data_IF_198373368131
#
_entry.id   IF_198373368131
#
_cell.length_a   1.000
_cell.length_b   1.000
_cell.length_c   1.000
_cell.angle_alpha   90.00
_cell.angle_beta   90.00
_cell.angle_gamma   90.00
#
_symmetry.space_group_name_H-M   'P 1'
#
loop_
_entity.id
_entity.type
_entity.pdbx_description
1 polymer ?
#
# COMPACT_ATOMS: atom_id res chain seq x y z
N UNK A 1 -12.49 -23.01 -19.71
CA UNK A 1 -11.95 -22.08 -19.04
C UNK A 1 -11.21 -20.77 -19.65
N UNK A 2 -10.33 -21.28 -20.44
CA UNK A 2 -10.09 -20.59 -21.68
C UNK A 2 -10.84 -18.87 -22.09
N UNK A 3 -12.08 -19.50 -22.68
CA UNK A 3 -13.08 -17.97 -22.65
C UNK A 3 -13.28 -17.21 -21.59
N UNK A 4 -13.25 -17.92 -20.30
CA UNK A 4 -13.60 -17.19 -19.22
C UNK A 4 -12.38 -16.27 -18.98
N UNK A 5 -11.00 -16.77 -19.07
CA UNK A 5 -10.16 -16.03 -19.32
C UNK A 5 -9.53 -15.02 -20.08
N UNK A 6 -9.89 -14.87 -21.50
CA UNK A 6 -10.00 -13.90 -22.21
C UNK A 6 -10.59 -13.55 -21.94
N UNK A 7 -11.79 -12.99 -21.56
CA UNK A 7 -12.87 -12.04 -20.95
C UNK A 7 -12.59 -11.62 -19.97
N UNK A 8 -11.78 -12.17 -18.97
CA UNK A 8 -11.73 -11.46 -17.54
C UNK A 8 -10.12 -10.59 -18.22
N UNK A 9 -9.17 -10.92 -18.83
CA UNK A 9 -8.20 -10.29 -19.79
C UNK A 9 -8.13 -8.70 -20.56
N UNK A 10 -9.73 -8.50 -20.52
CA UNK A 10 -10.30 -7.34 -20.94
C UNK A 10 -11.45 -6.14 -19.80
N UNK A 11 -11.15 -6.71 -18.45
CA UNK A 11 -11.78 -5.67 -17.70
C UNK A 11 -11.29 -5.40 -16.77
N UNK A 12 -11.46 -3.84 -16.27
CA UNK A 12 -10.85 -3.36 -15.20
C UNK A 12 -10.32 -4.28 -13.76
N UNK A 13 -9.24 -3.49 -13.50
CA UNK A 13 -8.17 -4.10 -12.40
C UNK A 13 -9.07 -4.55 -11.01
N UNK A 14 -10.22 -3.98 -10.75
CA UNK A 14 -11.14 -4.49 -9.82
C UNK A 14 -11.87 -5.67 -9.29
N UNK A 15 -12.75 -5.66 -11.43
CA UNK A 15 -13.70 -6.59 -11.89
C UNK A 15 -12.56 -8.06 -12.20
N UNK A 16 -11.17 -7.74 -12.43
CA UNK A 16 -10.42 -9.12 -12.79
C UNK A 16 -10.14 -9.96 -11.22
N UNK A 17 -9.84 -8.99 -10.34
CA UNK A 17 -9.36 -9.32 -8.51
C UNK A 17 -10.82 -10.25 -8.19
N UNK A 18 -12.11 -9.47 -8.35
CA UNK A 18 -13.18 -9.88 -7.65
C UNK A 18 -13.44 -11.61 -8.82
N UNK A 19 -13.31 -11.73 -9.70
CA UNK A 19 -13.51 -12.93 -10.41
C UNK A 19 -12.02 -13.88 -10.10
N UNK A 20 -11.18 -13.38 -10.10
CA UNK A 20 -10.04 -14.42 -9.41
C UNK A 20 -9.64 -14.44 -8.15
N UNK A 21 -9.82 -14.08 -7.34
CA UNK A 21 -9.97 -14.61 -5.89
C UNK A 21 -10.83 -15.71 -5.91
N UNK A 22 -11.98 -15.52 -6.12
CA UNK A 22 -12.85 -17.34 -5.65
C UNK A 22 -11.75 -18.38 -6.34
N UNK A 23 -11.48 -18.02 -7.83
CA UNK A 23 -10.59 -19.06 -7.98
C UNK A 23 -9.47 -19.53 -7.22
N UNK A 24 -8.53 -18.39 -7.41
CA UNK A 24 -7.23 -18.57 -6.46
C UNK A 24 -7.44 -18.86 -5.09
N UNK A 25 -8.72 -18.95 -4.39
CA UNK A 25 -8.91 -19.23 -2.79
C UNK A 25 -9.34 -20.62 -2.96
N UNK A 26 -10.05 -21.07 -4.28
CA UNK A 26 -10.02 -22.25 -4.50
C UNK A 26 -9.44 -23.63 -4.95
N UNK A 27 -8.36 -22.20 -5.77
CA UNK A 27 -7.18 -23.53 -5.98
C UNK A 27 -6.64 -24.09 -4.44
N UNK A 28 -6.00 -22.64 -4.13
CA UNK A 28 -5.36 -23.29 -2.89
C UNK A 28 -5.68 -24.15 -1.81
N UNK A 29 -7.05 -23.49 -1.54
CA UNK A 29 -8.44 -24.65 -0.40
C UNK A 29 -7.93 -25.99 -0.78
N UNK A 30 -8.08 -26.25 -2.57
CA UNK A 30 -8.07 -27.30 -3.44
C UNK A 30 -6.48 -28.34 -3.18
N UNK A 31 -5.47 -27.55 -3.27
CA UNK A 31 -4.12 -27.63 -3.38
C UNK A 31 -3.70 -28.09 -1.65
N UNK A 32 -4.34 -27.71 -0.63
CA UNK A 32 -4.05 -27.57 0.51
C UNK A 32 -4.63 -28.56 1.48
N UNK A 33 -6.08 -29.04 0.28
CA UNK A 33 -6.67 -30.32 0.73
C UNK A 33 -5.82 -31.66 0.18
N UNK A 34 -5.45 -31.15 -0.94
CA UNK A 34 -4.86 -32.38 -1.99
C UNK A 34 -3.40 -32.50 -1.09
N UNK A 35 -2.71 -32.11 -0.69
CA UNK A 35 -1.54 -31.48 0.25
C UNK A 35 -1.81 -32.86 1.26
N UNK A 36 -2.56 -31.75 2.51
CA UNK A 36 -3.32 -32.64 3.23
C UNK A 36 -3.67 -34.08 3.52
N UNK A 37 -4.06 -34.47 2.51
CA UNK A 37 -4.57 -35.79 1.61
C UNK A 37 -3.34 -36.68 1.56
N UNK A 38 -2.30 -35.99 0.60
CA UNK A 38 -1.35 -37.03 0.54
C UNK A 38 -0.36 -36.93 1.51
N UNK A 39 0.19 -35.91 2.13
CA UNK A 39 0.46 -36.08 3.53
C UNK A 39 -0.15 -37.29 4.59
N UNK A 40 -1.99 -37.19 4.95
CA UNK A 40 -2.54 -37.94 5.47
C UNK A 40 -2.35 -39.43 5.01
N UNK A 41 -2.06 -39.26 3.48
CA UNK A 41 -1.76 -40.86 3.14
C UNK A 41 -0.65 -41.74 3.06
N UNK A 42 0.67 -40.66 3.23
CA UNK A 42 1.88 -40.86 2.76
C UNK A 42 1.92 -41.48 4.70
N UNK A 43 1.32 -40.76 5.58
CA UNK A 43 1.42 -40.72 7.10
C UNK A 43 0.45 -42.17 7.58
N UNK A 44 -0.59 -42.53 6.69
CA UNK A 44 -1.12 -43.89 6.73
C UNK A 44 0.08 -44.94 7.14
N UNK A 45 0.97 -45.13 6.07
CA UNK A 45 1.67 -46.12 6.02
C UNK A 45 2.55 -45.88 7.62
N UNK A 46 2.88 -44.70 7.49
CA UNK A 46 4.03 -44.62 9.13
C UNK A 46 3.06 -45.05 10.17
N UNK A 47 1.60 -44.85 10.23
CA UNK A 47 0.39 -45.17 11.48
C UNK A 47 0.06 -46.28 11.53
N UNK A 48 0.90 -47.51 11.03
CA UNK A 48 1.48 -48.49 12.38
C UNK A 48 1.41 -48.70 13.26
N UNK A 49 2.11 -47.35 13.60
CA UNK A 49 3.13 -47.17 14.75
C UNK A 49 2.28 -46.25 15.70
N UNK A 50 1.63 -46.68 16.82
CA UNK A 50 0.93 -46.40 17.59
C UNK A 50 1.51 -45.13 18.83
N UNK A 51 2.48 -44.49 18.01
CA UNK A 51 3.19 -43.43 19.00
C UNK A 51 2.62 -41.70 18.65
N UNK A 52 1.81 -40.91 19.88
CA UNK A 52 1.28 -39.84 19.95
C UNK A 52 2.23 -38.86 19.45
N UNK A 53 3.73 -39.38 19.79
CA UNK A 53 5.13 -38.67 19.39
C UNK A 53 4.96 -38.17 17.77
N UNK A 54 4.74 -38.66 17.34
CA UNK A 54 5.24 -38.69 15.59
C UNK A 54 4.23 -37.81 14.95
N UNK A 55 2.57 -37.73 15.60
CA UNK A 55 1.62 -36.95 15.16
C UNK A 55 2.05 -35.45 15.65
N UNK A 56 2.68 -35.31 17.00
CA UNK A 56 3.48 -33.96 17.46
C UNK A 56 4.21 -33.27 16.84
N UNK A 57 4.87 -34.16 16.49
CA UNK A 57 6.51 -34.04 15.88
C UNK A 57 5.90 -33.01 14.44
N UNK A 58 4.74 -33.95 13.61
CA UNK A 58 4.77 -33.65 12.41
C UNK A 58 3.55 -31.98 12.17
N UNK A 59 2.44 -31.88 13.81
CA UNK A 59 2.23 -30.85 13.50
C UNK A 59 2.91 -29.55 14.08
N UNK A 60 3.85 -29.96 14.67
CA UNK A 60 4.44 -28.95 14.99
C UNK A 60 5.46 -28.52 13.98
N UNK A 61 6.49 -29.53 12.68
CA UNK A 61 6.91 -29.09 12.11
C UNK A 61 5.67 -28.18 10.79
N UNK A 62 4.76 -28.61 10.77
CA UNK A 62 3.63 -27.86 10.12
C UNK A 62 3.58 -26.31 10.45
N UNK A 63 3.37 -26.36 11.77
CA UNK A 63 3.35 -24.89 12.54
C UNK A 63 4.50 -24.26 11.91
N UNK A 64 5.82 -24.44 12.18
CA UNK A 64 7.17 -23.85 11.88
C UNK A 64 7.17 -23.71 10.69
N UNK A 65 6.68 -24.66 9.38
CA UNK A 65 6.70 -24.02 7.77
C UNK A 65 5.17 -23.02 7.96
N UNK A 66 4.73 -23.10 8.47
CA UNK A 66 3.71 -22.16 8.20
C UNK A 66 4.18 -20.79 8.68
N UNK A 67 4.85 -20.64 9.55
CA UNK A 67 5.02 -19.51 10.70
C UNK A 67 6.20 -18.99 9.92
N UNK A 68 6.99 -20.08 9.19
CA UNK A 68 8.43 -19.59 8.66
C UNK A 68 8.24 -18.96 6.86
N UNK A 69 6.99 -19.49 6.29
CA UNK A 69 6.39 -18.82 5.12
C UNK A 69 6.22 -17.48 5.50
N UNK A 70 5.13 -17.43 6.50
CA UNK A 70 4.89 -16.32 6.62
C UNK A 70 5.40 -15.07 6.99
N UNK A 71 6.93 -15.47 7.79
CA UNK A 71 8.10 -14.74 8.33
C UNK A 71 9.10 -14.33 6.74
N UNK A 72 8.94 -15.15 5.72
CA UNK A 72 9.84 -14.86 4.67
C UNK A 72 8.73 -13.50 3.44
N UNK A 73 7.38 -13.82 3.44
CA UNK A 73 6.15 -13.03 3.01
C UNK A 73 6.28 -12.03 3.40
N UNK A 74 6.54 -11.55 5.13
CA UNK A 74 6.85 -10.28 5.53
C UNK A 74 8.08 -9.29 5.30
N UNK A 75 9.05 -10.28 5.47
CA UNK A 75 10.70 -9.87 4.95
C UNK A 75 10.86 -9.45 3.65
N UNK A 76 10.07 -10.32 2.82
CA UNK A 76 10.32 -9.69 1.36
C UNK A 76 9.31 -8.77 0.97
N UNK A 77 7.90 -8.44 2.08
CA UNK A 77 7.18 -7.04 1.85
C UNK A 77 8.53 -6.02 2.42
N UNK A 78 9.01 -6.35 3.61
CA UNK A 78 10.23 -5.26 4.51
C UNK A 78 10.85 -4.80 3.55
N UNK A 79 11.38 -5.73 2.57
CA UNK A 79 12.48 -5.29 2.07
C UNK A 79 12.35 -4.74 0.45
N UNK A 80 10.87 -5.26 -0.14
CA UNK A 80 10.07 -4.69 -1.22
C UNK A 80 10.18 -2.96 -0.95
N UNK A 81 9.67 -2.76 0.21
CA UNK A 81 9.55 -1.56 0.41
C UNK A 81 10.41 -0.66 0.92
N UNK A 82 12.44 -1.06 0.98
CA UNK A 82 12.84 -0.83 1.46
C UNK A 82 13.39 0.05 0.23
N UNK A 83 13.94 -1.15 -0.62
CA UNK A 83 14.57 -1.38 -2.01
C UNK A 83 13.56 -0.41 -3.18
N UNK A 84 12.26 -0.58 -2.92
CA UNK A 84 11.74 0.10 -4.32
C UNK A 84 10.90 1.43 -4.18
N UNK A 85 10.94 1.80 -2.33
CA UNK A 85 9.93 2.10 -1.85
C UNK A 85 8.46 1.89 -2.06
N UNK A 86 7.27 2.64 -0.91
CA UNK A 86 6.07 2.70 -1.08
C UNK A 86 5.37 4.25 -0.96
N UNK A 87 4.86 4.47 -2.04
CA UNK A 87 4.12 5.64 -1.56
C UNK A 87 3.24 5.44 0.07
N UNK A 88 2.58 4.72 0.10
CA UNK A 88 1.84 4.88 1.43
C UNK A 88 2.75 4.59 2.82
N UNK A 89 3.73 3.44 3.09
CA UNK A 89 4.95 3.43 3.68
C UNK A 89 5.32 5.18 3.94
N UNK A 90 6.09 5.49 3.19
CA UNK A 90 6.67 7.11 2.99
C UNK A 90 5.50 8.29 3.67
N UNK A 91 4.24 7.67 2.75
CA UNK A 91 3.51 9.46 3.65
C UNK A 91 2.94 8.40 4.84
N UNK A 92 2.91 7.75 5.46
CA UNK A 92 2.51 7.29 6.94
C UNK A 92 3.24 8.02 7.85
N UNK A 93 5.07 7.20 7.25
CA UNK A 93 5.89 7.35 8.12
C UNK A 93 6.17 8.91 8.15
N UNK A 94 6.46 10.29 6.78
CA UNK A 94 5.76 11.33 6.96
C UNK A 94 4.59 12.38 8.17
N UNK A 95 3.92 11.62 7.91
CA UNK A 95 2.25 11.88 8.58
C UNK A 95 2.58 11.82 10.16
N UNK A 96 3.44 10.27 10.18
CA UNK A 96 3.72 10.35 11.79
C UNK A 96 4.75 11.37 12.35
N UNK A 97 5.88 11.37 11.67
CA UNK A 97 6.73 12.47 12.16
C UNK A 97 6.51 13.50 12.54
N UNK A 98 5.25 14.33 12.27
CA UNK A 98 4.90 15.39 12.08
C UNK A 98 3.21 14.86 13.14
N UNK A 99 3.09 14.12 13.66
CA UNK A 99 1.57 14.67 14.92
C UNK A 99 1.75 15.39 15.32
N UNK A 100 2.95 15.88 16.00
CA UNK A 100 3.16 16.78 17.04
C UNK A 100 2.83 18.46 16.90
N UNK A 101 2.87 18.41 15.35
CA UNK A 101 2.50 19.91 14.39
C UNK A 101 1.21 20.35 14.05
N UNK A 102 0.62 20.32 14.99
CA UNK A 102 -0.75 20.64 14.71
C UNK A 102 -1.40 21.52 14.00
N UNK A 103 -0.19 22.92 13.80
CA UNK A 103 -0.33 24.01 12.93
C UNK A 103 -0.40 23.75 11.14
N UNK A 104 0.29 22.48 11.25
CA UNK A 104 0.31 22.35 9.77
C UNK A 104 -1.07 21.98 9.13
N UNK A 105 -1.82 22.73 7.82
CA UNK A 105 -2.65 22.16 7.13
C UNK A 105 -2.02 21.39 6.22
N UNK A 106 -2.57 19.88 5.82
CA UNK A 106 -2.21 19.23 5.36
C UNK A 106 -2.77 18.95 4.01
N UNK A 107 -2.80 19.05 2.78
CA UNK A 107 -3.25 19.12 1.57
C UNK A 107 -3.09 17.95 0.69
N UNK A 108 -3.77 16.91 0.41
CA UNK A 108 -3.66 16.65 -1.19
C UNK A 108 -4.15 17.03 -2.52
N UNK A 109 -2.68 17.38 -3.02
CA UNK A 109 -3.21 18.18 -4.22
C UNK A 109 -2.92 17.26 -5.69
N UNK A 110 -4.25 16.66 -5.53
CA UNK A 110 -4.24 15.21 -7.19
C UNK A 110 -5.53 15.33 -7.67
N UNK A 111 -5.89 15.19 -8.70
CA UNK A 111 -7.10 14.38 -9.15
C UNK A 111 -6.54 13.45 -10.24
N UNK A 112 -7.49 12.70 -11.35
CA UNK A 112 -7.39 11.86 -12.07
C UNK A 112 -6.28 11.95 -13.09
N UNK A 113 -5.43 13.19 -13.37
CA UNK A 113 -4.58 13.79 -14.69
C UNK A 113 -3.20 13.73 -13.60
N UNK A 114 -3.46 14.12 -12.59
CA UNK A 114 -2.55 14.14 -11.43
C UNK A 114 -2.38 13.54 -10.34
N UNK A 115 -2.30 11.92 -10.49
CA UNK A 115 -2.52 11.23 -9.09
C UNK A 115 -1.52 11.52 -8.24
N UNK A 116 -1.74 11.33 -6.80
CA UNK A 116 -0.51 11.30 -5.96
C UNK A 116 -0.31 10.00 -5.81
N UNK A 117 -1.59 9.07 -5.31
CA UNK A 117 -1.57 7.37 -5.52
C UNK A 117 -1.92 6.75 -6.29
N UNK A 118 -1.48 5.65 -7.41
CA UNK A 118 -1.97 4.57 -8.04
C UNK A 118 -3.13 4.17 -8.31
N UNK A 119 -3.66 4.47 -6.87
CA UNK A 119 -4.86 3.55 -6.81
C UNK A 119 -5.79 4.40 -6.07
N UNK A 120 -7.58 4.39 -6.46
CA UNK A 120 -8.53 4.79 -5.78
C UNK A 120 -8.60 6.25 -6.12
N UNK A 121 -9.40 7.07 -5.18
CA UNK A 121 -10.25 8.36 -5.60
C UNK A 121 -9.09 9.22 -4.49
N UNK A 122 -8.97 10.67 -4.53
CA UNK A 122 -8.55 10.94 -3.52
C UNK A 122 -9.38 11.23 -2.05
N UNK A 123 -10.73 11.16 -2.06
CA UNK A 123 -10.97 10.83 -0.58
C UNK A 123 -10.38 9.46 -0.28
N UNK A 124 -10.77 8.53 -0.08
CA UNK A 124 -9.75 7.14 -0.20
C UNK A 124 -8.70 7.62 0.67
N UNK A 125 -7.94 8.37 -0.45
CA UNK A 125 -6.32 8.47 0.36
C UNK A 125 -6.23 9.71 1.68
N UNK A 126 -7.50 10.44 1.96
CA UNK A 126 -7.46 10.94 3.18
C UNK A 126 -7.85 10.09 4.04
N UNK A 127 -8.76 9.28 3.66
CA UNK A 127 -9.54 8.63 4.46
C UNK A 127 -8.32 7.41 5.18
N UNK A 128 -7.39 6.64 4.57
CA UNK A 128 -6.38 6.19 4.38
C UNK A 128 -4.89 6.76 5.21
N UNK A 129 -4.67 8.00 4.80
CA UNK A 129 -3.95 9.39 5.47
C UNK A 129 -4.07 9.84 7.14
N UNK A 130 -5.68 9.60 6.93
CA UNK A 130 -6.11 10.31 8.64
C UNK A 130 -5.52 9.01 9.71
N UNK A 131 -5.50 7.62 9.26
CA UNK A 131 -5.02 6.70 9.97
C UNK A 131 -3.63 6.68 10.64
N UNK A 132 -2.77 7.76 9.92
CA UNK A 132 -1.42 7.91 10.55
C UNK A 132 -0.97 9.36 11.05
N UNK A 133 -2.48 10.50 10.37
CA UNK A 133 -2.29 11.53 11.26
C UNK A 133 -2.77 11.78 12.57
N UNK A 134 -3.17 13.22 12.87
CA UNK A 134 -3.12 13.31 14.33
C UNK A 134 -5.18 13.63 14.04
N UNK A 135 -5.82 13.37 14.90
CA UNK A 135 -7.28 13.45 14.81
C UNK A 135 -7.67 14.95 14.56
N UNK A 136 -6.77 15.60 15.25
CA UNK A 136 -7.26 17.78 15.06
C UNK A 136 -6.51 18.23 14.30
N UNK A 137 -5.70 17.29 12.87
CA UNK A 137 -4.78 17.97 12.17
C UNK A 137 -6.12 17.73 10.51
N UNK A 138 -5.94 18.62 10.23
CA UNK A 138 -6.59 19.01 8.84
C UNK A 138 -6.04 18.34 8.06
N UNK A 139 -6.60 17.17 7.38
CA UNK A 139 -6.58 16.99 6.13
C UNK A 139 -7.42 16.94 5.28
N UNK A 140 -6.91 17.38 3.65
CA UNK A 140 -7.53 18.45 2.72
C UNK A 140 -7.09 17.68 1.64
N UNK A 141 -8.42 17.29 0.45
CA UNK A 141 -7.96 17.54 -1.05
C UNK A 141 -8.10 18.75 -1.49
N UNK A 142 -7.27 19.09 -2.37
CA UNK A 142 -7.69 20.27 -3.24
C UNK A 142 -7.24 19.62 -4.48
N UNK A 143 -8.07 20.09 -5.44
CA UNK A 143 -8.32 19.97 -6.91
C UNK A 143 -6.77 20.54 -7.56
N UNK A 144 -6.02 20.03 -8.55
CA UNK A 144 -4.22 20.85 -8.89
C UNK A 144 -4.80 22.44 -9.29
N UNK A 145 -6.47 22.49 -10.30
CA UNK A 145 -6.61 23.92 -11.02
C UNK A 145 -6.93 24.75 -9.29
N UNK A 146 -7.55 24.48 -8.40
CA UNK A 146 -7.96 25.32 -7.32
C UNK A 146 -6.18 25.72 -6.50
N UNK A 147 -5.66 24.79 -6.51
CA UNK A 147 -4.57 24.60 -5.73
C UNK A 147 -3.48 26.01 -7.12
N UNK A 148 -2.87 25.67 -7.64
CA UNK A 148 -2.72 26.53 -8.80
C UNK A 148 -3.25 27.79 -9.10
N UNK A 149 -4.90 27.67 -8.75
CA UNK A 149 -5.03 29.58 -8.96
C UNK A 149 -4.64 30.23 -7.54
N UNK A 150 -4.80 29.61 -6.22
CA UNK A 150 -4.38 30.15 -5.18
C UNK A 150 -4.14 29.55 -3.98
N UNK A 151 -3.21 29.46 -4.03
CA UNK A 151 -1.78 28.76 -3.14
C UNK A 151 -2.52 29.38 -1.30
N UNK A 152 -2.52 27.81 -0.65
CA UNK A 152 -2.94 27.74 0.61
C UNK A 152 -2.01 28.82 1.76
N UNK A 153 -2.43 29.25 2.76
CA UNK A 153 -1.34 30.09 3.34
C UNK A 153 -0.89 29.04 4.69
N UNK A 154 0.45 30.07 4.73
CA UNK A 154 1.68 29.08 5.57
C UNK A 154 1.00 29.15 7.30
N UNK A 155 1.62 28.00 7.79
CA UNK A 155 2.20 27.00 7.57
C UNK A 155 1.71 25.69 7.01
N UNK A 156 1.60 25.15 5.78
CA UNK A 156 0.98 24.34 5.08
C UNK A 156 1.73 23.04 4.38
N UNK A 157 1.43 21.39 4.35
CA UNK A 157 2.12 20.66 3.70
C UNK A 157 1.13 20.44 2.11
N UNK A 158 1.61 20.19 0.93
CA UNK A 158 0.92 19.54 -0.13
C UNK A 158 1.60 18.38 -0.73
N UNK A 159 1.08 17.61 -0.69
CA UNK A 159 2.01 16.08 -1.64
C UNK A 159 1.11 16.20 -2.63
N UNK A 160 1.88 16.41 -3.96
CA UNK A 160 1.42 16.38 -5.51
C UNK A 160 2.20 15.01 -5.42
N UNK A 161 2.19 15.19 -7.18
CA UNK A 161 2.87 14.34 -8.21
C UNK A 161 4.27 15.51 -8.88
N UNK A 162 5.03 15.11 -9.04
CA UNK A 162 6.50 15.66 -9.40
C UNK A 162 5.90 16.33 -10.77
N UNK A 163 5.07 16.15 -11.61
CA UNK A 163 4.44 16.81 -12.65
C UNK A 163 3.73 17.85 -12.83
N UNK A 164 2.67 17.87 -11.68
CA UNK A 164 2.16 18.98 -10.90
C UNK A 164 2.65 20.32 -10.35
N UNK A 165 4.03 19.61 -9.70
CA UNK A 165 4.94 20.39 -8.91
C UNK A 165 5.35 21.18 -9.96
N UNK A 166 6.20 20.43 -11.10
CA UNK A 166 7.14 21.41 -11.86
C UNK A 166 6.31 22.06 -12.58
N UNK A 167 4.73 21.86 -13.33
CA UNK A 167 4.20 22.85 -13.65
C UNK A 167 3.67 24.25 -12.72
N UNK A 168 4.02 24.41 -11.58
CA UNK A 168 3.60 25.13 -10.33
C UNK A 168 5.20 25.93 -10.40
N UNK A 169 6.41 25.22 -10.53
CA UNK A 169 7.20 25.67 -9.81
C UNK A 169 8.02 26.89 -9.81
N UNK A 170 7.89 27.83 -10.96
CA UNK A 170 8.36 28.56 -10.32
C UNK A 170 7.51 29.68 -9.86
N UNK A 171 6.25 29.44 -10.16
CA UNK A 171 5.20 30.45 -8.72
C UNK A 171 5.46 30.27 -7.56
N UNK A 172 5.74 28.40 -7.17
CA UNK A 172 5.67 28.56 -5.87
C UNK A 172 6.96 29.01 -5.13
N UNK A 173 8.06 29.18 -6.29
CA UNK A 173 9.33 29.50 -5.49
C UNK A 173 9.46 31.17 -5.04
N UNK A 174 8.75 32.06 -6.27
CA UNK A 174 8.12 33.35 -6.49
C UNK A 174 7.19 34.05 -5.24
N UNK A 175 6.70 32.86 -4.60
CA UNK A 175 5.45 33.26 -3.54
C UNK A 175 6.09 32.87 -2.44
N UNK A 176 6.58 31.68 -2.03
CA UNK A 176 7.41 31.05 -0.93
C UNK A 176 8.75 30.81 -0.92
N UNK A 177 9.74 31.62 -0.12
CA UNK A 177 11.17 31.27 -0.10
C UNK A 177 11.52 30.82 0.64
N UNK A 178 10.93 29.85 1.50
CA UNK A 178 11.45 28.99 2.35
C UNK A 178 10.71 27.40 2.19
N UNK A 179 10.27 27.26 1.07
CA UNK A 179 9.91 26.16 0.18
C UNK A 179 11.11 24.73 0.57
N UNK A 180 10.45 23.31 1.32
CA UNK A 180 11.14 22.47 1.49
C UNK A 180 10.56 21.33 0.67
N UNK A 181 11.16 20.61 -0.06
CA UNK A 181 10.86 19.20 -0.90
C UNK A 181 11.36 18.08 -0.11
N UNK A 182 10.69 17.49 -0.09
CA UNK A 182 10.59 15.82 0.62
C UNK A 182 10.13 14.87 -0.56
N UNK A 183 10.87 14.28 -1.20
CA UNK A 183 10.30 12.79 -2.14
C UNK A 183 10.03 11.71 -1.31
N UNK A 184 8.85 11.60 -1.97
CA UNK A 184 8.33 9.90 -1.02
C UNK A 184 8.72 8.57 -1.47
N UNK A 185 8.86 8.81 -2.85
CA UNK A 185 9.59 7.62 -3.66
C UNK A 185 10.85 7.75 -4.26
N UNK A 186 12.00 6.81 -4.00
CA UNK A 186 13.17 6.09 -4.72
C UNK A 186 13.14 7.03 -6.06
N UNK A 187 11.91 7.11 -6.70
CA UNK A 187 11.92 7.58 -8.38
C UNK A 187 11.05 8.82 -8.41
N UNK A 188 10.97 9.08 -7.48
CA UNK A 188 10.98 10.72 -7.24
C UNK A 188 9.63 11.21 -8.00
N UNK A 189 8.49 9.96 -8.19
CA UNK A 189 7.25 10.41 -9.27
C UNK A 189 6.43 11.08 -8.52
N UNK A 190 6.19 11.47 -6.57
CA UNK A 190 5.47 12.31 -5.95
C UNK A 190 6.33 12.75 -4.96
N UNK A 191 5.93 13.90 -4.21
CA UNK A 191 6.98 14.68 -3.40
C UNK A 191 5.34 15.70 -2.17
N UNK A 192 6.61 15.32 -0.71
CA UNK A 192 5.87 16.67 -0.15
C UNK A 192 6.22 17.49 -0.08
N UNK A 193 5.44 18.40 -0.58
CA UNK A 193 5.91 20.64 -0.29
C UNK A 193 5.28 20.81 0.68
N UNK A 194 6.68 21.35 1.94
CA UNK A 194 6.25 22.00 2.94
C UNK A 194 6.79 23.31 3.27
N UNK A 195 5.71 24.29 3.42
CA UNK A 195 6.05 25.82 3.66
C UNK A 195 5.84 25.80 5.23
N UNK A 196 6.31 27.11 5.75
CA UNK A 196 6.36 27.77 7.22
C UNK A 196 6.00 28.77 7.17
#
# INVERSE_FOLDING_TARGET
MFVLAFVINQAPNYTRMLVLLPFAAYGAARGLYWLASQVGRGMRSLTSIRSGRIRTTLFGAGIIIVGFLNFQIVGDYVRFSWEEGSIRGSTARYLMARTDELDFDIYAVANAEYPYYEWGDPDLWLNWAGFFADPDQALKVLEPAAFLGTFPSPPFVAFMSRDLFEIAREDLYAEFSDLEIEYMMPDKSVLAMEIR
#
